data_IF_824811351289
#
_entry.id   IF_824811351289
#
_cell.length_a   1.000
_cell.length_b   1.000
_cell.length_c   1.000
_cell.angle_alpha   90.00
_cell.angle_beta   90.00
_cell.angle_gamma   90.00
#
_symmetry.space_group_name_H-M   'P 1'
#
loop_
_entity.id
_entity.type
_entity.pdbx_description
1 polymer ?
#
# COMPACT_ATOMS: atom_id res chain seq x y z
N UNK A 1 -68.31 -1.37 28.11
CA UNK A 1 -68.08 -1.85 26.45
C UNK A 1 -67.24 -0.51 25.34
N UNK A 2 -66.47 -0.60 25.10
CA UNK A 2 -65.63 -0.70 24.16
C UNK A 2 -64.32 0.41 23.91
N UNK A 3 -62.92 -0.10 23.75
CA UNK A 3 -61.97 -1.07 23.54
C UNK A 3 -60.97 -0.69 23.23
N UNK A 4 -60.03 -0.77 24.22
CA UNK A 4 -58.69 -0.47 23.89
C UNK A 4 -57.91 -1.01 22.89
N UNK A 5 -57.38 -0.19 22.11
CA UNK A 5 -56.31 -0.82 20.94
C UNK A 5 -54.95 -0.21 21.31
N UNK A 6 -54.31 -0.38 21.89
CA UNK A 6 -52.55 -0.27 20.93
C UNK A 6 -52.48 -0.70 20.27
N UNK A 7 -51.96 -0.06 19.09
CA UNK A 7 -51.01 -0.88 18.18
C UNK A 7 -49.99 -0.99 18.41
N UNK A 8 -48.91 -2.14 18.67
CA UNK A 8 -47.81 -2.19 18.91
C UNK A 8 -46.66 -1.27 17.84
N UNK A 9 -46.20 -0.48 17.97
CA UNK A 9 -44.72 -0.31 17.10
C UNK A 9 -44.15 -1.34 16.84
N UNK A 10 -44.08 -2.32 15.89
CA UNK A 10 -43.09 -3.00 15.10
C UNK A 10 -42.30 -2.77 15.26
N UNK A 11 -41.31 -2.88 16.04
CA UNK A 11 -39.36 -2.12 15.49
C UNK A 11 -39.13 -2.68 14.21
N UNK A 12 -39.02 -2.63 13.20
CA UNK A 12 -38.30 -2.78 11.72
C UNK A 12 -37.14 -3.22 12.39
N UNK A 13 -36.79 -4.32 12.57
CA UNK A 13 -35.54 -5.30 12.71
C UNK A 13 -35.05 -4.77 11.29
N UNK A 14 -33.83 -4.15 11.22
CA UNK A 14 -33.48 -3.84 10.04
C UNK A 14 -32.50 -4.97 9.94
N UNK A 15 -33.68 -6.00 8.69
CA UNK A 15 -32.21 -7.29 8.62
C UNK A 15 -31.08 -6.53 7.70
N UNK A 16 -30.05 -6.71 8.12
CA UNK A 16 -28.88 -6.42 7.64
C UNK A 16 -28.60 -7.54 6.06
N UNK A 17 -28.68 -6.34 5.19
CA UNK A 17 -29.24 -6.86 3.87
C UNK A 17 -27.46 -7.56 3.49
N UNK A 18 -27.23 -8.27 2.45
CA UNK A 18 -26.60 -9.32 1.63
C UNK A 18 -24.84 -8.16 2.10
N UNK A 19 -24.98 -6.87 1.42
CA UNK A 19 -24.39 -6.09 1.83
C UNK A 19 -23.65 -5.96 3.35
N UNK A 20 -24.22 -5.76 4.22
CA UNK A 20 -23.80 -5.73 6.09
C UNK A 20 -22.95 -7.00 6.54
N UNK A 21 -23.34 -8.32 5.82
CA UNK A 21 -22.56 -9.31 6.22
C UNK A 21 -21.18 -9.27 5.71
N UNK A 22 -21.72 -8.83 4.46
CA UNK A 22 -19.82 -8.52 3.56
C UNK A 22 -18.86 -7.17 3.94
N UNK A 23 -19.51 -6.28 4.21
CA UNK A 23 -18.93 -5.11 4.86
C UNK A 23 -18.31 -5.70 6.66
N UNK A 24 -19.03 -6.53 7.19
CA UNK A 24 -18.55 -7.09 8.71
C UNK A 24 -17.19 -7.99 8.06
N UNK A 25 -17.35 -8.87 7.39
CA UNK A 25 -16.65 -9.78 6.63
C UNK A 25 -15.30 -8.95 6.55
N UNK A 26 -15.27 -8.11 6.02
CA UNK A 26 -14.33 -7.11 5.29
C UNK A 26 -13.39 -6.76 6.05
N UNK A 27 -14.24 -5.86 7.23
CA UNK A 27 -13.76 -5.65 8.40
C UNK A 27 -12.91 -6.37 9.34
N UNK A 28 -13.50 -7.75 9.28
CA UNK A 28 -12.64 -8.81 10.33
C UNK A 28 -11.72 -9.29 9.64
N UNK A 29 -11.23 -9.17 8.12
CA UNK A 29 -10.20 -9.54 7.78
C UNK A 29 -9.29 -8.77 8.09
N UNK A 30 -9.46 -7.49 7.67
CA UNK A 30 -8.86 -6.36 8.02
C UNK A 30 -7.85 -6.37 9.29
N UNK A 31 -8.33 -6.28 10.26
CA UNK A 31 -8.46 -6.26 11.89
C UNK A 31 -7.55 -8.04 12.18
N UNK A 32 -8.35 -8.54 11.46
CA UNK A 32 -6.94 -10.49 12.23
C UNK A 32 -5.71 -10.28 10.88
N UNK A 33 -5.46 -9.14 9.47
CA UNK A 33 -4.50 -9.09 8.94
C UNK A 33 -3.46 -8.04 9.74
N UNK A 34 -4.06 -6.83 10.16
CA UNK A 34 -3.75 -6.18 10.80
C UNK A 34 -3.32 -6.68 12.39
N UNK A 35 -4.01 -7.12 13.23
CA UNK A 35 -2.75 -8.10 14.61
C UNK A 35 -2.25 -8.83 13.83
N UNK A 36 -2.18 -9.76 13.17
CA UNK A 36 -1.40 -10.53 12.48
C UNK A 36 0.05 -10.05 12.10
N UNK A 37 0.15 -8.72 11.77
CA UNK A 37 1.38 -7.83 11.79
C UNK A 37 1.66 -6.34 12.41
N UNK A 38 2.05 -6.72 13.04
CA UNK A 38 2.26 -5.69 14.10
C UNK A 38 3.31 -4.89 13.70
N UNK A 39 3.10 -3.18 13.30
CA UNK A 39 4.27 -2.77 12.54
C UNK A 39 5.50 -2.31 13.28
N UNK A 40 5.15 -2.27 15.00
CA UNK A 40 6.39 -2.02 15.05
C UNK A 40 7.70 -2.61 15.09
N UNK A 41 7.17 -3.94 15.18
CA UNK A 41 8.08 -5.25 14.82
C UNK A 41 8.30 -5.39 13.74
N UNK A 42 7.63 -5.10 12.71
CA UNK A 42 8.27 -5.54 11.23
C UNK A 42 9.01 -4.15 10.85
N UNK A 43 8.50 -2.75 10.85
CA UNK A 43 9.34 -1.68 10.36
C UNK A 43 10.46 -0.67 11.28
N UNK A 44 11.51 -1.14 10.76
CA UNK A 44 13.05 -0.53 11.22
C UNK A 44 13.56 0.71 10.86
N UNK A 45 13.26 2.61 11.45
CA UNK A 45 14.09 3.24 10.79
C UNK A 45 15.15 3.18 11.03
N UNK A 46 16.05 3.27 9.57
CA UNK A 46 17.43 2.87 9.64
C UNK A 46 18.36 4.44 9.79
N UNK A 47 19.13 4.48 10.69
CA UNK A 47 19.78 5.74 11.04
C UNK A 47 21.43 5.57 10.10
N UNK A 48 21.42 4.75 9.73
CA UNK A 48 22.70 5.12 8.59
C UNK A 48 22.25 5.39 7.65
N UNK A 49 20.87 5.85 7.11
CA UNK A 49 20.18 6.25 5.97
C UNK A 49 19.66 8.16 6.28
N UNK A 50 20.09 8.54 7.76
CA UNK A 50 19.88 9.31 8.05
C UNK A 50 18.20 9.38 8.59
N UNK A 51 17.66 8.16 9.04
CA UNK A 51 16.46 7.93 9.15
C UNK A 51 15.24 8.89 8.28
N UNK A 52 15.98 8.80 6.81
CA UNK A 52 15.34 8.66 5.61
C UNK A 52 14.36 7.78 4.97
N UNK A 53 15.21 5.87 5.64
CA UNK A 53 14.52 4.95 4.64
C UNK A 53 14.10 4.11 6.14
N UNK A 54 13.67 3.02 5.44
CA UNK A 54 12.70 1.78 6.81
C UNK A 54 13.10 0.66 6.48
N UNK A 55 13.52 0.19 6.66
CA UNK A 55 13.74 -1.74 6.41
C UNK A 55 12.06 -1.89 6.80
N UNK A 56 12.05 -2.70 6.02
CA UNK A 56 11.48 -4.03 6.25
C UNK A 56 11.88 -5.23 6.63
N UNK A 57 11.56 -6.16 7.91
CA UNK A 57 12.44 -7.08 8.27
C UNK A 57 11.48 -8.29 7.93
N UNK A 58 10.52 -8.54 7.12
CA UNK A 58 9.83 -9.50 6.65
C UNK A 58 10.14 -9.66 5.16
N UNK A 59 10.49 -8.77 4.93
CA UNK A 59 11.08 -8.59 3.27
C UNK A 59 12.45 -8.55 2.88
N UNK A 60 13.31 -8.19 4.26
CA UNK A 60 14.40 -7.38 4.19
C UNK A 60 14.68 -6.22 2.76
N UNK A 61 13.41 -5.77 2.86
CA UNK A 61 13.59 -4.86 1.54
C UNK A 61 14.01 -3.27 2.22
N UNK A 62 14.35 -2.10 1.69
CA UNK A 62 14.41 -0.68 2.32
C UNK A 62 13.75 0.21 1.67
N UNK A 63 13.07 0.54 2.15
CA UNK A 63 11.99 1.66 1.60
C UNK A 63 12.31 3.20 1.62
N UNK A 64 11.70 4.08 1.05
CA UNK A 64 11.85 5.58 1.57
C UNK A 64 10.78 5.63 2.34
N UNK A 65 11.39 6.52 3.33
CA UNK A 65 10.29 7.12 4.62
C UNK A 65 8.77 7.66 3.79
N UNK A 66 9.28 8.74 2.88
CA UNK A 66 8.29 9.51 2.63
C UNK A 66 8.23 9.32 0.68
N UNK A 67 7.42 8.44 0.54
CA UNK A 67 7.61 8.32 -1.27
C UNK A 67 7.30 10.03 -1.40
N UNK A 68 7.74 10.31 -3.00
CA UNK A 68 7.64 11.53 -3.86
C UNK A 68 6.09 11.52 -4.12
N UNK A 69 5.98 12.77 -3.84
CA UNK A 69 3.92 13.04 -4.07
C UNK A 69 4.15 13.23 -5.65
N UNK A 70 4.87 13.89 -6.06
CA UNK A 70 5.08 14.41 -7.33
C UNK A 70 5.07 13.64 -8.37
N UNK A 71 4.41 13.33 -9.38
CA UNK A 71 3.55 12.37 -10.15
C UNK A 71 4.48 12.49 -11.76
N UNK A 72 4.92 11.51 -12.02
CA UNK A 72 5.90 11.77 -13.13
C UNK A 72 5.26 10.51 -13.96
N UNK A 73 6.10 10.38 -15.33
CA UNK A 73 5.49 8.66 -16.60
C UNK A 73 5.93 7.58 -15.58
N UNK A 74 5.61 6.40 -16.38
CA UNK A 74 6.20 5.44 -16.14
C UNK A 74 8.40 5.48 -16.33
N UNK A 75 8.42 5.91 -17.51
CA UNK A 75 9.72 5.94 -17.58
C UNK A 75 10.28 6.79 -17.24
N UNK A 76 10.10 8.02 -16.47
CA UNK A 76 10.33 8.85 -15.66
C UNK A 76 10.74 8.53 -14.32
N UNK A 77 9.90 7.88 -14.04
CA UNK A 77 9.52 7.28 -12.31
C UNK A 77 11.10 6.04 -12.23
N UNK A 78 11.23 4.99 -13.27
CA UNK A 78 12.52 4.51 -13.36
C UNK A 78 13.62 5.14 -13.47
N UNK A 79 13.39 6.56 -13.84
CA UNK A 79 14.84 6.97 -13.83
C UNK A 79 14.88 7.47 -12.98
N UNK A 80 14.04 8.48 -11.99
CA UNK A 80 13.51 8.96 -10.86
C UNK A 80 14.20 8.37 -9.80
N UNK A 81 13.77 6.89 -9.51
CA UNK A 81 14.67 6.04 -8.56
C UNK A 81 16.08 5.61 -8.90
N UNK A 82 16.28 5.30 -9.97
CA UNK A 82 17.70 4.97 -10.42
C UNK A 82 18.73 6.27 -9.95
N UNK A 83 18.57 7.45 -10.32
CA UNK A 83 19.01 8.42 -9.90
C UNK A 83 18.75 9.08 -8.11
N UNK A 84 17.79 8.82 -7.63
CA UNK A 84 17.91 8.58 -5.82
C UNK A 84 18.77 8.70 -5.05
N UNK A 85 19.13 9.31 -4.29
CA UNK A 85 20.04 9.76 -3.15
C UNK A 85 19.26 9.38 -1.49
N UNK A 86 18.53 9.06 -1.29
CA UNK A 86 17.66 9.35 -0.09
C UNK A 86 18.55 8.80 0.90
N UNK A 87 18.99 8.93 1.70
CA UNK A 87 19.02 8.63 3.31
C UNK A 87 21.46 9.30 3.09
N UNK A 88 21.37 9.47 1.65
CA UNK A 88 23.23 9.24 1.48
C UNK A 88 23.47 8.27 0.88
N UNK A 89 22.46 7.01 0.45
CA UNK A 89 22.61 5.84 -0.32
C UNK A 89 21.93 6.09 -1.95
N UNK A 90 22.39 5.32 -2.86
CA UNK A 90 22.46 5.31 -3.90
C UNK A 90 21.75 3.75 -4.11
N UNK A 91 21.37 3.27 -5.40
CA UNK A 91 20.79 2.13 -5.79
C UNK A 91 19.34 1.82 -5.52
N UNK A 92 18.76 2.87 -5.39
CA UNK A 92 17.10 2.76 -5.40
C UNK A 92 16.80 2.60 -6.60
N UNK A 93 15.43 1.70 -6.69
CA UNK A 93 14.86 1.18 -7.91
C UNK A 93 13.31 1.24 -7.59
N UNK A 94 12.46 1.46 -9.01
CA UNK A 94 11.13 0.79 -9.01
C UNK A 94 11.10 -0.46 -8.41
N UNK A 95 9.86 -0.55 -7.16
CA UNK A 95 9.73 -1.62 -6.35
C UNK A 95 8.84 -2.51 -7.61
N UNK A 96 9.14 -4.35 -7.11
CA UNK A 96 7.94 -4.75 -8.05
C UNK A 96 6.91 -5.13 -7.51
N UNK A 97 6.02 -5.59 -8.43
CA UNK A 97 4.52 -5.43 -7.74
C UNK A 97 4.01 -6.33 -6.90
N UNK A 98 4.92 -7.40 -6.61
CA UNK A 98 4.69 -8.23 -5.46
C UNK A 98 5.63 -7.30 -4.11
N UNK A 99 6.50 -6.84 -4.29
CA UNK A 99 6.82 -6.02 -3.26
C UNK A 99 6.48 -4.75 -2.93
N UNK A 100 5.49 -4.28 -3.96
CA UNK A 100 4.82 -3.02 -3.18
C UNK A 100 3.47 -3.63 -2.41
N UNK A 101 2.59 -4.73 -2.60
CA UNK A 101 1.74 -5.42 -2.01
C UNK A 101 2.30 -6.19 -0.93
N UNK A 102 3.76 -6.51 -0.32
CA UNK A 102 3.90 -6.69 0.60
C UNK A 102 3.85 -5.64 1.83
N UNK A 103 3.60 -4.68 1.76
CA UNK A 103 3.59 -3.35 2.33
C UNK A 103 2.03 -3.08 2.24
N UNK A 104 1.33 -3.22 1.63
CA UNK A 104 -0.12 -3.20 1.67
C UNK A 104 -1.20 -4.52 2.11
N UNK A 105 -1.93 -4.05 2.66
CA UNK A 105 -2.89 -4.92 3.44
C UNK A 105 -3.85 -5.50 1.81
N UNK A 106 -4.68 -6.75 2.86
CA UNK A 106 -5.78 -6.68 1.34
C UNK A 106 -6.78 -5.97 0.77
N UNK A 107 -6.91 -5.42 -0.43
CA UNK A 107 -8.06 -4.75 -0.96
C UNK A 107 -9.19 -4.12 0.26
N UNK A 108 -9.26 -3.07 0.48
CA UNK A 108 -10.24 -2.67 0.70
C UNK A 108 -10.81 -1.42 0.34
N UNK A 109 -12.67 -0.99 0.55
CA UNK A 109 -13.09 0.34 0.18
C UNK A 109 -12.44 1.02 0.78
N UNK A 110 -11.35 1.98 0.69
CA UNK A 110 -11.01 2.66 1.65
C UNK A 110 -10.33 4.01 1.08
N UNK A 111 -10.71 5.18 1.78
CA UNK A 111 -9.95 6.53 1.15
C UNK A 111 -8.22 6.15 1.69
N UNK A 112 -7.59 5.58 2.52
CA UNK A 112 -6.47 5.22 2.91
C UNK A 112 -5.64 3.60 2.73
N UNK A 113 -4.37 4.01 2.38
CA UNK A 113 -3.50 3.39 2.19
C UNK A 113 -3.55 1.99 2.97
N UNK A 114 -3.93 0.37 2.76
CA UNK A 114 -4.04 -0.30 4.16
C UNK A 114 -2.45 -1.00 4.45
N UNK A 115 -1.98 -0.17 5.01
CA UNK A 115 -0.69 -0.62 5.36
C UNK A 115 -0.75 -0.72 6.94
N UNK A 116 0.32 -1.65 7.65
CA UNK A 116 -0.08 -1.79 9.05
C UNK A 116 0.22 -1.13 9.98
N UNK A 117 -1.05 -0.76 10.93
CA UNK A 117 -1.15 0.57 11.78
C UNK A 117 0.16 0.51 12.78
N UNK A 118 0.76 1.97 12.93
CA UNK A 118 2.00 2.31 13.51
C UNK A 118 3.34 2.33 12.83
N UNK A 119 2.91 2.21 11.18
CA UNK A 119 4.09 2.38 10.55
C UNK A 119 4.73 3.62 10.60
N UNK A 120 6.14 3.47 10.15
CA UNK A 120 6.89 4.71 10.36
C UNK A 120 6.96 5.88 9.32
N UNK A 121 6.18 5.15 7.74
CA UNK A 121 5.70 5.86 6.56
C UNK A 121 5.09 7.07 6.66
N UNK A 122 5.30 8.00 6.18
CA UNK A 122 5.04 9.34 5.90
C UNK A 122 4.38 9.91 4.23
N UNK A 123 3.80 11.06 4.41
CA UNK A 123 3.06 11.40 3.28
C UNK A 123 3.33 10.48 1.74
N UNK A 124 2.02 9.31 2.85
CA UNK A 124 1.20 8.23 1.45
C UNK A 124 0.77 9.11 1.38
N UNK A 125 0.39 9.16 -0.30
CA UNK A 125 -0.28 9.99 -1.03
C UNK A 125 -1.59 8.49 -1.03
N UNK A 126 -3.01 9.17 -0.79
CA UNK A 126 -4.22 7.97 -1.45
C UNK A 126 -3.99 7.68 -2.70
N UNK A 127 -3.36 6.86 -3.17
CA UNK A 127 -2.99 6.88 -4.95
C UNK A 127 -1.98 5.92 -5.16
N UNK A 128 -2.30 4.87 -6.62
CA UNK A 128 -2.09 4.32 -7.03
C UNK A 128 0.10 4.53 -6.99
N UNK A 129 0.89 3.85 -6.65
CA UNK A 129 2.39 4.23 -6.99
C UNK A 129 3.40 2.95 -8.09
N UNK A 130 4.18 3.53 -9.08
CA UNK A 130 4.56 3.00 -10.08
C UNK A 130 5.26 1.57 -10.01
N UNK A 131 5.45 0.50 -10.17
CA UNK A 131 6.19 -0.32 -10.05
C UNK A 131 6.63 -1.30 -11.25
N UNK A 132 7.38 -1.90 -11.10
CA UNK A 132 8.41 -2.41 -12.72
C UNK A 132 7.55 -3.08 -13.11
N UNK A 133 7.33 -3.74 -14.65
CA UNK A 133 6.64 -4.83 -15.26
C UNK A 133 7.79 -5.48 -16.38
N UNK A 134 8.18 -6.90 -16.00
CA UNK A 134 8.66 -7.88 -16.29
C UNK A 134 8.50 -7.31 -18.28
N UNK A 135 9.38 -7.38 -18.81
CA UNK A 135 10.27 -6.69 -20.20
C UNK A 135 9.13 -7.75 -21.26
N UNK A 136 8.26 -9.04 -21.21
CA UNK A 136 7.98 -9.96 -21.45
C UNK A 136 6.24 -9.22 -22.14
N UNK A 137 6.24 -8.75 -23.38
CA UNK A 137 5.65 -7.88 -23.91
C UNK A 137 5.06 -6.54 -23.39
N UNK A 138 5.76 -5.49 -24.54
CA UNK A 138 5.49 -3.85 -23.84
C UNK A 138 4.02 -3.85 -24.80
N UNK A 139 2.96 -4.29 -24.58
CA UNK A 139 1.76 -3.15 -24.81
C UNK A 139 1.60 -1.62 -24.73
N UNK A 140 1.16 -1.17 -25.24
CA UNK A 140 0.92 0.19 -24.41
C UNK A 140 0.54 0.39 -23.32
N UNK A 141 0.90 -0.64 -22.50
CA UNK A 141 0.62 -0.44 -20.86
C UNK A 141 1.60 -0.86 -19.83
N UNK A 142 1.66 0.24 -18.69
CA UNK A 142 2.36 -0.32 -17.54
C UNK A 142 1.87 -0.57 -16.35
N UNK A 143 2.32 -1.51 -15.83
CA UNK A 143 1.78 -2.34 -14.29
C UNK A 143 2.20 -1.19 -13.52
N UNK A 144 1.02 -1.27 -12.64
CA UNK A 144 1.15 -0.32 -11.43
C UNK A 144 0.44 -0.83 -10.28
N UNK A 145 0.78 -1.05 -8.57
CA UNK A 145 0.21 -1.32 -7.39
C UNK A 145 -0.48 -0.87 -6.97
N UNK A 146 -2.12 -0.94 -7.45
CA UNK A 146 -3.44 0.27 -6.61
C UNK A 146 -2.78 0.40 -5.17
N UNK A 147 -2.40 1.21 -4.54
CA UNK A 147 -2.37 1.26 -3.35
C UNK A 147 -3.25 1.12 -2.19
N UNK A 148 -4.68 0.90 -2.73
CA UNK A 148 -6.12 0.92 -1.96
C UNK A 148 -6.63 -0.51 -2.47
N UNK A 149 -6.31 -1.06 -3.08
CA UNK A 149 -6.66 -2.57 -3.70
C UNK A 149 -5.48 -3.30 -3.88
N UNK A 150 -4.28 -3.18 -3.76
CA UNK A 150 -3.10 -4.25 -3.87
C UNK A 150 -3.52 -5.08 -4.71
N UNK A 151 -4.40 -4.38 -6.11
CA UNK A 151 -4.56 -5.12 -7.06
C UNK A 151 -3.20 -4.66 -8.37
N UNK A 152 -2.95 -5.33 -8.82
CA UNK A 152 -1.81 -5.04 -9.99
C UNK A 152 -2.75 -4.97 -11.57
N UNK A 153 -2.46 -3.54 -11.68
CA UNK A 153 -3.59 -3.11 -12.83
C UNK A 153 -2.96 -2.95 -13.92
N UNK A 154 -3.00 -2.28 -15.22
CA UNK A 154 -2.25 -2.23 -16.45
C UNK A 154 -3.20 -0.61 -16.84
N UNK A 155 -1.98 0.60 -16.82
CA UNK A 155 -2.66 1.87 -17.48
C UNK A 155 -1.93 2.03 -18.68
N UNK A 156 -1.92 3.05 -19.24
CA UNK A 156 -1.52 3.53 -20.23
C UNK A 156 0.06 4.50 -19.80
N UNK A 157 0.98 4.15 -20.72
CA UNK A 157 2.94 4.40 -19.62
C UNK A 157 2.39 6.31 -19.50
N UNK A 158 1.35 6.90 -19.77
CA UNK A 158 1.73 7.95 -20.46
C UNK A 158 0.93 9.21 -19.41
N UNK A 159 0.77 8.43 -18.48
CA UNK A 159 -0.37 8.88 -17.15
C UNK A 159 0.67 9.23 -16.15
N UNK A 160 0.52 10.12 -15.17
CA UNK A 160 1.63 10.52 -14.04
C UNK A 160 1.22 9.98 -12.56
N UNK A 161 1.48 8.98 -12.16
CA UNK A 161 1.67 8.32 -10.77
C UNK A 161 2.75 8.92 -9.52
N UNK A 162 2.57 8.57 -8.81
CA UNK A 162 3.79 8.95 -7.88
C UNK A 162 4.62 7.72 -7.70
N UNK A 163 5.72 8.25 -6.77
CA UNK A 163 6.86 7.18 -7.22
C UNK A 163 7.34 7.03 -5.32
N UNK A 164 7.52 6.02 -5.50
CA UNK A 164 7.71 4.70 -4.28
C UNK A 164 9.20 4.30 -4.22
N UNK A 165 10.29 4.50 -4.13
CA UNK A 165 11.48 3.90 -4.17
C UNK A 165 11.90 2.94 -3.36
N UNK A 166 12.25 1.94 -3.64
CA UNK A 166 12.74 0.49 -2.76
C UNK A 166 14.22 0.54 -2.95
N UNK A 167 14.73 -0.03 -2.05
CA UNK A 167 16.44 -0.44 -2.50
C UNK A 167 16.48 -2.04 -1.91
N UNK A 168 17.60 -2.72 -2.55
CA UNK A 168 17.56 -4.19 -2.51
C UNK A 168 18.40 -4.43 -0.85
N UNK A 169 18.20 -5.35 -0.07
CA UNK A 169 19.14 -5.69 1.18
C UNK A 169 20.21 -5.29 1.20
N UNK A 170 20.94 -4.66 2.54
CA UNK A 170 22.65 -4.19 2.42
C UNK A 170 23.17 -5.47 2.03
N UNK A 171 23.58 -5.32 0.99
CA UNK A 171 24.90 -6.52 0.63
C UNK A 171 26.30 -5.98 1.88
N UNK A 172 26.39 -6.77 2.89
CA UNK A 172 27.47 -6.78 3.61
C UNK A 172 28.76 -6.78 2.94
N UNK A 173 29.33 -5.78 3.29
CA UNK A 173 30.89 -6.21 2.37
C UNK A 173 31.20 -7.14 2.09
N UNK A 174 31.36 -8.14 1.03
CA UNK A 174 32.20 -9.41 1.31
C UNK A 174 33.89 -8.93 1.50
N UNK A 175 34.39 -9.60 2.99
CA UNK A 175 35.39 -9.61 3.32
C UNK A 175 36.78 -9.37 2.76
#
# INVERSE_FOLDING_TARGET
MLLVIGLGIAGFQFLTGPTGQKEALIADIIKNWQEAHPSTDRFMILSDFHNEAVLDKDTSLIWEIAPQATTVTWNEARVTCAKRATGGQRGWRLPAPTEMRSLVGPAVDSPIPNIPPGHPFRNIQPTSYWTVVPEGNQPSYAKYVDAFLGNVLSFLHIYTYPVWCVHGPLTSPVP
#
